data_IF_047719979896
#
_entry.id   IF_047719979896
#
_cell.length_a   1.000
_cell.length_b   1.000
_cell.length_c   1.000
_cell.angle_alpha   90.00
_cell.angle_beta   90.00
_cell.angle_gamma   90.00
#
_symmetry.space_group_name_H-M   'P 1'
#
loop_
_entity.id
_entity.type
_entity.pdbx_description
1 polymer ?
#
# COMPACT_ATOMS: atom_id res chain seq x y z
N UNK A 1 23.91 -5.74 -24.33
CA UNK A 1 23.70 -5.05 -23.12
C UNK A 1 23.07 -6.50 -22.12
N UNK A 2 23.02 -6.43 -21.03
CA UNK A 2 22.60 -7.77 -19.91
C UNK A 2 20.96 -7.45 -20.30
N UNK A 3 20.37 -7.78 -20.66
CA UNK A 3 18.44 -8.03 -20.08
C UNK A 3 18.65 -8.79 -19.16
N UNK A 4 18.10 -7.04 -17.97
CA UNK A 4 18.31 -7.80 -16.49
C UNK A 4 17.19 -8.33 -16.33
N UNK A 5 17.07 -9.29 -15.57
CA UNK A 5 15.80 -9.82 -14.71
C UNK A 5 15.05 -9.19 -14.75
N UNK A 6 13.64 -8.67 -15.56
CA UNK A 6 12.72 -8.21 -15.24
C UNK A 6 11.85 -8.75 -13.92
N UNK A 7 11.15 -8.44 -12.42
CA UNK A 7 10.00 -9.30 -12.27
C UNK A 7 8.29 -9.12 -12.34
N UNK A 8 8.50 -7.55 -12.58
CA UNK A 8 6.84 -7.25 -12.89
C UNK A 8 6.90 -5.86 -12.99
N UNK A 9 5.59 -5.46 -13.01
CA UNK A 9 4.96 -3.67 -13.59
C UNK A 9 5.19 -2.80 -12.13
N UNK A 10 6.06 -1.89 -11.98
CA UNK A 10 5.94 -0.67 -10.93
C UNK A 10 4.92 -0.42 -11.15
N UNK A 11 4.07 0.03 -10.09
CA UNK A 11 2.53 1.04 -9.43
C UNK A 11 3.85 2.06 -8.46
N UNK A 12 3.35 3.25 -9.09
CA UNK A 12 2.24 3.83 -9.73
C UNK A 12 3.12 3.37 -11.32
N UNK A 13 1.99 3.23 -12.12
CA UNK A 13 2.29 3.18 -13.52
C UNK A 13 2.95 4.59 -14.56
N UNK A 14 4.27 4.29 -15.07
CA UNK A 14 5.17 4.81 -15.38
C UNK A 14 5.84 4.03 -17.00
N UNK A 15 6.18 5.53 -17.66
CA UNK A 15 6.75 5.34 -18.64
C UNK A 15 8.00 5.22 -18.55
N UNK A 16 8.53 3.93 -19.45
CA UNK A 16 9.87 3.49 -19.37
C UNK A 16 11.11 4.45 -19.78
N UNK A 17 12.17 4.69 -19.42
CA UNK A 17 13.05 5.54 -19.58
C UNK A 17 13.77 4.49 -20.83
N UNK A 18 13.55 3.73 -21.20
CA UNK A 18 14.75 2.52 -21.75
C UNK A 18 13.94 2.18 -22.84
N UNK A 19 13.07 2.87 -23.37
CA UNK A 19 12.14 2.56 -24.62
C UNK A 19 10.90 1.91 -24.86
N UNK A 20 10.83 0.85 -23.46
CA UNK A 20 9.96 0.12 -23.43
C UNK A 20 8.31 0.67 -23.06
N UNK A 21 7.40 0.53 -23.46
CA UNK A 21 6.30 1.23 -22.64
C UNK A 21 5.61 1.39 -21.20
N UNK A 22 6.13 0.46 -20.45
CA UNK A 22 6.37 0.71 -18.70
C UNK A 22 7.22 0.15 -18.55
N UNK A 23 7.41 1.06 -17.20
CA UNK A 23 8.59 0.57 -16.19
C UNK A 23 8.26 -0.83 -15.69
N UNK A 24 9.84 -1.52 -15.75
CA UNK A 24 9.24 -3.07 -15.32
C UNK A 24 10.33 -2.70 -13.87
N UNK A 25 10.04 -3.66 -12.72
CA UNK A 25 11.04 -3.73 -11.76
C UNK A 25 12.01 -4.70 -11.67
N UNK A 26 13.31 -4.00 -11.78
CA UNK A 26 14.44 -4.52 -11.62
C UNK A 26 15.20 -5.38 -10.15
N UNK A 27 13.85 -4.98 -9.32
CA UNK A 27 14.39 -5.49 -8.03
C UNK A 27 12.78 -6.63 -7.21
N UNK A 28 13.22 -7.09 -6.43
CA UNK A 28 12.26 -7.93 -5.79
C UNK A 28 11.44 -7.20 -4.64
N UNK A 29 12.13 -6.24 -3.96
CA UNK A 29 11.03 -5.26 -3.12
C UNK A 29 10.23 -4.05 -3.61
N UNK A 30 10.64 -3.63 -4.90
CA UNK A 30 10.18 -2.60 -5.85
C UNK A 30 8.56 -3.80 -6.60
N UNK A 31 8.81 -5.09 -6.70
CA UNK A 31 7.69 -5.67 -7.27
C UNK A 31 6.83 -5.87 -5.60
N UNK A 32 7.39 -6.75 -4.85
CA UNK A 32 6.55 -6.98 -3.84
C UNK A 32 5.78 -5.93 -3.05
N UNK A 33 6.42 -4.45 -3.36
CA UNK A 33 6.06 -3.35 -2.92
C UNK A 33 4.77 -2.54 -3.95
N UNK A 34 4.41 -2.79 -4.85
CA UNK A 34 4.01 -2.77 -5.86
C UNK A 34 2.59 -3.99 -6.25
N UNK A 35 3.08 -5.20 -5.66
CA UNK A 35 2.05 -5.79 -6.05
C UNK A 35 0.76 -5.54 -4.55
N UNK A 36 1.64 -5.11 -3.56
CA UNK A 36 1.37 -5.07 -1.97
C UNK A 36 0.22 -3.75 -2.31
N UNK A 37 0.74 -2.92 -3.13
CA UNK A 37 -0.13 -1.44 -3.18
C UNK A 37 -1.13 -1.49 -4.22
N UNK A 38 -1.00 -3.00 -5.45
CA UNK A 38 -1.97 -3.29 -6.03
C UNK A 38 -2.93 -3.76 -5.93
N UNK A 39 -2.71 -4.99 -4.85
CA UNK A 39 -3.46 -5.85 -4.07
C UNK A 39 -4.55 -5.02 -2.96
N UNK A 40 -3.98 -3.68 -2.19
CA UNK A 40 -4.64 -2.60 -1.46
C UNK A 40 -5.88 -2.20 -1.83
N UNK A 41 -5.72 -1.56 -3.26
CA UNK A 41 -6.10 -0.71 -4.33
C UNK A 41 -7.28 -1.26 -5.06
N UNK A 42 -7.23 -2.30 -5.11
CA UNK A 42 -8.29 -2.59 -5.72
C UNK A 42 -9.50 -3.48 -5.16
N UNK A 43 -10.62 -3.15 -6.04
CA UNK A 43 -11.66 -3.41 -4.81
C UNK A 43 -12.13 -4.83 -5.35
N UNK A 44 -12.35 -5.50 -4.12
CA UNK A 44 -12.95 -6.88 -4.18
C UNK A 44 -13.92 -7.10 -5.18
N UNK A 45 -14.26 -7.60 -5.69
CA UNK A 45 -15.08 -7.86 -6.57
C UNK A 45 -15.48 -7.44 -8.45
N UNK A 46 -14.43 -6.39 -8.16
CA UNK A 46 -14.11 -5.79 -10.30
C UNK A 46 -13.39 -6.35 -10.89
N UNK A 47 -12.53 -7.78 -10.84
CA UNK A 47 -11.98 -8.47 -11.45
C UNK A 47 -13.08 -9.70 -12.00
N UNK A 48 -12.84 -9.65 -13.26
CA UNK A 48 -13.73 -10.62 -13.90
C UNK A 48 -13.36 -12.30 -13.32
N UNK A 49 -12.10 -12.32 -13.72
CA UNK A 49 -11.66 -14.17 -14.28
C UNK A 49 -11.25 -14.39 -12.56
N UNK A 50 -11.16 -12.77 -11.28
CA UNK A 50 -10.71 -13.44 -10.11
C UNK A 50 -11.35 -12.17 -8.90
N UNK A 51 -12.54 -12.66 -8.69
CA UNK A 51 -13.49 -11.58 -8.36
C UNK A 51 -13.10 -11.30 -6.78
N UNK A 52 -12.18 -12.26 -6.25
CA UNK A 52 -11.88 -12.43 -4.56
C UNK A 52 -10.71 -11.82 -4.67
N UNK A 53 -9.70 -11.02 -5.66
CA UNK A 53 -8.80 -10.63 -5.44
C UNK A 53 -9.05 -9.13 -5.01
N UNK A 54 -8.52 -8.40 -4.36
CA UNK A 54 -8.74 -6.81 -3.55
C UNK A 54 -8.95 -7.07 -2.30
N UNK A 55 -9.13 -5.72 -1.99
CA UNK A 55 -9.83 -5.37 -0.56
C UNK A 55 -11.26 -5.01 -0.81
N UNK A 56 -11.58 -5.03 0.90
CA UNK A 56 -12.87 -3.94 1.13
C UNK A 56 -12.57 -2.60 1.69
N UNK A 57 -11.64 -2.34 1.53
CA UNK A 57 -11.28 -0.92 2.28
C UNK A 57 -12.42 0.14 1.91
N UNK A 58 -12.27 0.35 0.49
CA UNK A 58 -13.71 1.35 0.00
C UNK A 58 -14.94 1.38 0.59
N UNK A 59 -14.97 0.02 1.29
CA UNK A 59 -16.15 -0.09 2.42
C UNK A 59 -16.19 0.81 3.94
N UNK A 60 -15.14 0.64 4.43
CA UNK A 60 -15.14 1.40 5.76
C UNK A 60 -14.82 3.12 5.10
N UNK A 61 -15.12 3.66 4.19
CA UNK A 61 -14.77 5.23 3.90
C UNK A 61 -16.40 5.61 4.44
N UNK A 62 -17.56 4.39 4.80
CA UNK A 62 -18.39 5.21 5.11
C UNK A 62 -18.96 4.72 6.65
N UNK A 63 -18.08 4.27 7.55
CA UNK A 63 -17.99 3.79 8.74
C UNK A 63 -17.18 4.58 9.43
N UNK A 64 -18.08 4.37 10.71
CA UNK A 64 -17.34 5.28 11.76
C UNK A 64 -15.88 4.80 12.31
N UNK A 65 -15.01 5.69 12.58
CA UNK A 65 -13.98 5.43 13.07
C UNK A 65 -13.51 5.26 14.22
N UNK A 66 -13.68 4.26 14.04
CA UNK A 66 -13.71 2.95 15.93
C UNK A 66 -12.87 2.45 15.65
N UNK A 67 -12.44 1.90 16.72
CA UNK A 67 -11.70 0.94 17.10
C UNK A 67 -12.05 -0.46 16.48
N UNK A 68 -13.37 -0.85 16.41
CA UNK A 68 -13.84 -2.18 15.81
C UNK A 68 -13.78 -2.02 14.56
N UNK A 69 -13.88 -1.19 13.97
CA UNK A 69 -13.46 -0.85 12.42
C UNK A 69 -12.13 -0.99 11.99
N UNK A 70 -11.40 -0.62 13.28
CA UNK A 70 -9.88 -0.38 12.78
C UNK A 70 -9.46 -1.70 13.05
N UNK A 71 -9.64 -2.42 13.72
CA UNK A 71 -9.77 -4.33 13.94
C UNK A 71 -9.96 -5.00 12.68
N UNK A 72 -11.34 -4.43 11.73
CA UNK A 72 -11.54 -4.98 10.65
C UNK A 72 -11.28 -5.03 9.91
N UNK A 73 -10.36 -3.53 9.53
CA UNK A 73 -9.71 -3.04 8.31
C UNK A 73 -8.15 -3.97 8.51
N UNK A 74 -7.59 -3.97 9.59
CA UNK A 74 -6.24 -5.12 10.01
C UNK A 74 -6.38 -6.40 9.67
N UNK A 75 -7.58 -6.78 10.03
CA UNK A 75 -8.28 -8.42 9.63
C UNK A 75 -7.99 -8.56 7.88
N UNK A 76 -9.18 -7.82 7.39
CA UNK A 76 -9.26 -7.88 5.94
C UNK A 76 -7.49 -7.14 5.37
N UNK A 77 -6.91 -6.69 5.56
CA UNK A 77 -5.68 -6.21 4.87
C UNK A 77 -4.43 -8.22 5.47
N UNK A 78 -4.55 -7.99 6.24
CA UNK A 78 -3.46 -9.47 6.78
C UNK A 78 -4.03 -10.65 6.32
N UNK A 79 -5.70 -10.80 5.71
CA UNK A 79 -6.00 -12.11 5.25
C UNK A 79 -5.95 -11.96 4.10
N UNK A 80 -6.18 -10.74 2.85
CA UNK A 80 -5.66 -10.63 1.80
C UNK A 80 -4.45 -10.70 1.46
N UNK A 81 -3.54 -10.00 2.62
CA UNK A 81 -2.16 -10.50 1.91
C UNK A 81 -1.45 -12.09 2.36
N UNK A 82 -1.81 -12.42 3.18
CA UNK A 82 -1.46 -13.82 3.51
C UNK A 82 -2.41 -15.09 2.55
N UNK A 83 -3.11 -14.51 1.91
CA UNK A 83 -3.80 -15.41 0.30
C UNK A 83 -3.21 -14.81 -0.61
N UNK A 84 -2.80 -13.66 -1.22
CA UNK A 84 -2.16 -13.47 -2.28
C UNK A 84 -0.66 -13.16 -2.65
N UNK A 85 -0.30 -12.57 -1.28
CA UNK A 85 1.16 -12.60 -1.49
C UNK A 85 2.22 -12.95 -0.15
N UNK A 86 2.18 -14.48 -0.53
CA UNK A 86 3.05 -15.30 0.96
C UNK A 86 4.16 -14.89 1.09
N UNK A 87 5.01 -14.15 0.41
CA UNK A 87 6.53 -13.79 0.34
C UNK A 87 6.85 -12.85 1.66
N UNK A 88 5.38 -12.26 1.75
CA UNK A 88 5.66 -10.92 2.56
C UNK A 88 4.62 -11.47 3.63
N UNK A 89 5.99 -10.80 4.80
CA UNK A 89 4.79 -10.69 6.40
C UNK A 89 5.09 -9.13 6.75
N UNK A 90 3.59 -9.14 7.09
CA UNK A 90 3.48 -7.87 7.93
C UNK A 90 4.17 -7.67 9.22
N UNK A 91 4.52 -7.09 9.91
CA UNK A 91 5.05 -6.76 11.03
C UNK A 91 3.64 -6.08 11.78
N UNK A 92 3.57 -4.74 11.24
CA UNK A 92 2.28 -3.57 12.10
C UNK A 92 1.67 -3.62 10.82
N UNK A 93 0.48 -3.38 11.40
CA UNK A 93 -0.42 -2.05 11.23
C UNK A 93 -1.04 -0.98 12.34
N UNK A 94 -0.76 0.22 11.39
CA UNK A 94 -1.37 1.44 12.28
C UNK A 94 -1.89 2.12 11.69
N UNK A 95 -3.19 2.28 12.55
CA UNK A 95 -3.95 2.98 11.52
C UNK A 95 -4.80 4.51 12.90
N UNK A 96 -4.76 5.75 12.47
CA UNK A 96 -4.51 6.62 12.85
C UNK A 96 -5.43 7.84 12.20
N UNK A 97 -6.20 8.09 12.91
CA UNK A 97 -7.00 9.21 12.19
C UNK A 97 -6.54 10.74 11.93
N UNK A 98 -6.96 10.56 9.97
CA UNK A 98 -6.21 11.91 9.54
C UNK A 98 -6.29 12.69 10.49
N UNK A 99 -5.91 13.35 10.80
CA UNK A 99 -5.94 15.28 11.55
C UNK A 99 -5.14 15.95 10.70
N UNK A 100 -5.80 16.96 9.87
CA UNK A 100 -4.94 18.07 9.44
C UNK A 100 -4.46 18.81 10.26
N UNK A 101 -3.24 18.50 10.91
CA UNK A 101 -2.92 19.05 11.62
C UNK A 101 -1.32 19.68 10.51
N UNK A 102 -1.80 21.65 10.97
CA UNK A 102 -1.16 22.56 10.58
C UNK A 102 0.34 22.42 11.75
N UNK A 103 1.68 21.83 10.41
CA UNK A 103 2.57 22.21 10.51
C UNK A 103 2.59 23.47 12.32
N UNK A 104 3.12 22.61 13.67
CA UNK A 104 2.94 23.45 14.01
C UNK A 104 4.08 24.21 14.30
N UNK A 105 4.61 25.39 14.50
CA UNK A 105 5.51 26.41 13.63
C UNK A 105 6.84 25.88 15.02
N UNK A 106 7.68 24.98 15.00
CA UNK A 106 9.02 24.79 16.00
C UNK A 106 9.54 23.08 15.88
N UNK A 107 8.31 22.21 14.82
CA UNK A 107 9.30 21.39 14.59
C UNK A 107 10.00 21.53 13.38
N UNK A 108 11.13 21.01 13.67
CA UNK A 108 12.49 21.67 12.40
C UNK A 108 11.70 20.27 11.13
N UNK A 109 12.06 20.52 9.96
CA UNK A 109 11.52 19.64 9.21
C UNK A 109 12.33 18.14 9.30
N UNK A 110 11.83 17.42 9.92
CA UNK A 110 12.44 16.13 9.90
C UNK A 110 12.33 15.54 8.81
N UNK A 111 13.44 15.13 7.53
CA UNK A 111 14.27 15.03 6.28
C UNK A 111 12.68 13.96 6.39
N UNK A 112 11.52 14.74 5.44
CA UNK A 112 10.66 14.10 5.23
C UNK A 112 10.89 13.38 4.03
N UNK A 113 11.50 12.29 3.75
CA UNK A 113 11.29 11.62 2.92
C UNK A 113 10.01 11.30 2.30
N UNK A 114 9.82 11.89 0.91
CA UNK A 114 8.53 11.65 0.29
C UNK A 114 7.88 10.32 0.28
N UNK A 115 7.03 10.27 1.06
CA UNK A 115 6.58 8.80 0.76
C UNK A 115 5.72 8.61 0.03
N UNK A 116 5.44 8.03 -1.07
CA UNK A 116 3.99 8.30 -1.57
C UNK A 116 2.94 7.73 -0.77
N UNK A 117 1.90 8.55 -0.25
CA UNK A 117 0.58 8.23 -0.05
C UNK A 117 -0.10 7.69 -1.05
N UNK A 118 -0.67 6.85 -0.93
CA UNK A 118 -1.87 6.19 -2.00
C UNK A 118 -3.46 5.59 -1.37
N UNK A 119 -4.07 6.34 -1.96
CA UNK A 119 -5.42 6.65 -1.56
C UNK A 119 -6.50 5.36 -2.29
N UNK A 120 -7.39 5.06 -1.33
CA UNK A 120 -8.78 3.79 -1.83
C UNK A 120 -9.53 4.83 -2.66
N UNK A 121 -9.75 4.30 -4.06
CA UNK A 121 -10.56 5.19 -4.57
C UNK A 121 -11.92 5.69 -3.95
N UNK A 122 -12.20 6.99 -4.23
CA UNK A 122 -13.44 7.35 -3.47
C UNK A 122 -13.49 7.85 -1.91
N UNK A 123 -12.26 7.37 -1.44
CA UNK A 123 -11.61 8.17 -0.32
C UNK A 123 -12.12 10.07 -0.67
N UNK A 124 -12.74 10.64 0.38
CA UNK A 124 -12.76 11.76 0.42
C UNK A 124 -11.74 12.89 1.37
N UNK A 125 -11.21 14.08 0.46
CA UNK A 125 -9.97 14.44 0.89
C UNK A 125 -10.01 15.69 2.49
N UNK A 126 -10.98 15.64 3.04
CA UNK A 126 -11.33 16.47 3.86
C UNK A 126 -11.82 16.68 5.10
N UNK A 127 -12.94 15.23 5.62
CA UNK A 127 -13.16 14.79 6.50
C UNK A 127 -13.49 13.48 6.92
N UNK A 128 -12.71 12.96 8.11
CA UNK A 128 -13.03 11.47 7.84
C UNK A 128 -11.95 10.40 7.34
N UNK A 129 -11.06 10.88 7.08
CA UNK A 129 -9.74 9.65 6.01
C UNK A 129 -9.36 9.06 6.95
N UNK A 130 -8.91 7.84 7.32
CA UNK A 130 -8.05 7.38 8.48
C UNK A 130 -6.48 7.15 7.77
N UNK A 131 -5.65 7.18 8.34
CA UNK A 131 -4.28 6.87 7.67
C UNK A 131 -3.65 5.53 8.13
N UNK A 132 -3.60 4.68 7.48
CA UNK A 132 -3.42 3.30 7.56
C UNK A 132 -1.87 2.82 7.07
N UNK A 133 -0.72 2.65 8.21
CA UNK A 133 0.91 2.25 8.03
C UNK A 133 0.62 1.05 8.13
N UNK A 134 0.84 0.21 7.20
CA UNK A 134 1.62 -0.94 7.18
C UNK A 134 3.37 -1.28 6.97
N UNK A 135 3.94 -2.06 7.87
CA UNK A 135 4.93 -1.86 8.29
C UNK A 135 5.19 -3.39 7.45
N UNK A 136 6.22 -3.91 7.01
CA UNK A 136 5.83 -5.64 6.35
C UNK A 136 7.49 -5.66 5.86
N UNK A 137 7.78 -7.10 5.93
CA UNK A 137 9.01 -7.81 5.53
C UNK A 137 8.97 -8.44 4.23
N UNK A 138 10.05 -8.53 3.76
CA UNK A 138 10.34 -9.28 2.34
C UNK A 138 10.89 -10.61 2.55
N UNK A 139 10.04 -11.58 2.58
CA UNK A 139 10.24 -13.32 3.51
C UNK A 139 11.49 -13.46 2.24
N UNK A 140 11.60 -12.80 1.25
CA UNK A 140 12.85 -13.57 -0.17
C UNK A 140 14.41 -12.93 0.08
N UNK A 141 14.45 -11.85 0.76
CA UNK A 141 15.41 -11.74 1.45
C UNK A 141 16.00 -11.52 2.66
N UNK A 142 17.05 -12.28 3.00
CA UNK A 142 17.32 -12.59 4.33
C UNK A 142 17.74 -11.39 5.21
N UNK A 143 18.03 -10.58 4.16
CA UNK A 143 19.07 -9.17 4.82
C UNK A 143 17.37 -8.18 4.68
N UNK A 144 16.52 -8.56 4.63
CA UNK A 144 15.08 -7.73 4.51
C UNK A 144 14.53 -6.71 5.19
N UNK A 145 15.09 -5.30 4.77
CA UNK A 145 14.82 -4.08 5.48
C UNK A 145 13.19 -4.07 5.71
N UNK A 146 12.78 -3.91 6.54
CA UNK A 146 11.76 -3.44 7.37
C UNK A 146 11.26 -2.08 5.74
N UNK A 147 10.04 -2.02 5.43
CA UNK A 147 9.57 -1.04 4.42
C UNK A 147 8.01 -0.81 4.98
N UNK A 148 7.37 0.14 4.15
CA UNK A 148 6.63 0.78 4.78
C UNK A 148 5.26 0.93 3.37
N UNK A 149 4.48 0.82 3.75
CA UNK A 149 3.65 1.68 2.75
C UNK A 149 2.37 2.10 3.71
N UNK A 150 2.02 3.47 3.18
CA UNK A 150 0.75 4.24 3.56
C UNK A 150 -0.44 4.53 2.42
N UNK A 151 -1.77 4.13 3.07
CA UNK A 151 -2.81 4.46 2.15
C UNK A 151 -3.61 5.15 2.99
N UNK A 152 -4.74 6.01 2.55
CA UNK A 152 -5.55 7.22 3.09
C UNK A 152 -6.89 6.04 2.46
N UNK A 153 -7.85 5.98 3.56
CA UNK A 153 -9.05 5.40 3.25
C UNK A 153 -10.05 6.56 3.76
#
# INVERSE_FOLDING_TARGET
MADGITYGIIFPFRQSVTGKYLALSEETNEEIRSNLIFLLLTRKGSRYYLPDFGTRLYEYIFEPLDGETFDSIKTEIQDSVDKYIPNLTIQNITIEPYVDSEPSLGELPSEQFDIPVYRVPGANTEEYTAKVKIEYTDNTNAFGSREFVIINI
#
